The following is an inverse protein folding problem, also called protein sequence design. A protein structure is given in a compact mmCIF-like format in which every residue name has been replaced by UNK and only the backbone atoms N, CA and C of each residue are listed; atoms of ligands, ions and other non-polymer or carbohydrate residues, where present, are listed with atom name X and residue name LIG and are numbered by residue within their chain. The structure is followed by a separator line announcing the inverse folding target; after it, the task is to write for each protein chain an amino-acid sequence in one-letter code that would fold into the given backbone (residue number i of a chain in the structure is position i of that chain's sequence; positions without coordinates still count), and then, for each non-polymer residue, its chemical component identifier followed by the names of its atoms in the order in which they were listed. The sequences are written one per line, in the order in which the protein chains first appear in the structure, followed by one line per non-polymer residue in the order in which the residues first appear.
data_IF_719678294523
#
_entry.id   IF_719678294523
#
_cell.length_a   1.000
_cell.length_b   1.000
_cell.length_c   1.000
_cell.angle_alpha   90.00
_cell.angle_beta   90.00
_cell.angle_gamma   90.00
#
_symmetry.space_group_name_H-M   'P 1'
#
loop_
_entity.id
_entity.type
_entity.pdbx_description
1 polymer ?
#
# COMPACT_ATOMS: atom_id res chain seq x y z
N UNK A 1 23.07 -0.44 -5.91
CA UNK A 1 22.76 0.22 -4.29
C UNK A 1 22.26 -0.10 -3.22
N UNK A 2 23.01 -0.50 -1.86
CA UNK A 2 22.75 -0.95 -0.73
C UNK A 2 22.32 0.21 0.40
N UNK A 3 21.34 -0.74 0.79
CA UNK A 3 20.71 -0.19 2.07
C UNK A 3 21.09 -0.83 3.42
N UNK A 4 21.12 -0.41 4.38
CA UNK A 4 21.31 -1.16 5.92
C UNK A 4 20.02 -1.04 6.30
N UNK A 5 19.51 -1.90 6.87
CA UNK A 5 17.52 -1.90 8.00
C UNK A 5 17.32 -3.12 7.96
N UNK A 6 16.73 -3.19 9.34
CA UNK A 6 16.53 -4.44 10.49
C UNK A 6 14.76 -5.05 9.50
N UNK A 7 14.11 -3.81 9.61
CA UNK A 7 12.48 -4.14 8.57
C UNK A 7 12.21 -3.53 7.42
N UNK A 8 11.53 -3.99 7.10
CA UNK A 8 10.85 -3.99 5.53
C UNK A 8 9.14 -3.64 6.09
N UNK A 9 8.71 -2.44 5.48
CA UNK A 9 7.02 -2.02 5.72
C UNK A 9 6.70 -1.78 3.77
N UNK A 10 6.41 -2.79 3.59
CA UNK A 10 5.29 -2.28 2.30
C UNK A 10 3.91 -1.94 2.72
N UNK A 11 4.09 -0.47 1.58
CA UNK A 11 2.29 -0.45 1.33
C UNK A 11 1.84 -1.99 0.55
N UNK A 12 0.38 -2.17 -0.09
CA UNK A 12 -0.09 -3.29 -0.30
C UNK A 12 -0.33 -2.87 -1.78
N UNK A 13 -1.17 -1.62 -2.55
CA UNK A 13 -1.71 -1.75 -3.25
C UNK A 13 -1.08 -0.47 -4.67
N UNK A 14 0.21 -0.95 -5.33
CA UNK A 14 0.82 -0.18 -6.01
C UNK A 14 2.49 -0.60 -6.06
N UNK A 15 2.54 -1.65 -4.10
CA UNK A 15 3.34 -1.59 -4.15
C UNK A 15 3.99 -3.43 -4.17
N UNK A 16 3.36 -3.83 -3.46
CA UNK A 16 3.32 -5.59 -3.69
C UNK A 16 2.21 -6.26 -4.74
N UNK A 17 1.01 -5.79 -4.92
CA UNK A 17 0.22 -5.53 -5.70
C UNK A 17 -0.45 -4.73 -6.51
N UNK A 18 -1.12 -4.87 -7.60
CA UNK A 18 -1.59 -4.29 -8.85
C UNK A 18 -2.99 -4.66 -8.76
N UNK A 19 -4.02 -3.52 -8.01
CA UNK A 19 -5.14 -3.64 -7.92
C UNK A 19 -6.15 -2.81 -8.91
N UNK A 20 -5.42 -1.70 -9.78
CA UNK A 20 -6.00 -0.90 -10.48
C UNK A 20 -7.04 -1.27 -11.24
N UNK A 21 -6.83 -2.25 -12.23
CA UNK A 21 -8.03 -2.91 -13.17
C UNK A 21 -9.11 -3.43 -12.02
N UNK A 22 -9.01 -3.65 -11.03
CA UNK A 22 -10.43 -4.32 -10.02
C UNK A 22 -11.15 -2.71 -9.11
N UNK A 23 -10.16 -1.90 -9.17
CA UNK A 23 -10.66 -0.80 -8.10
C UNK A 23 -11.79 0.21 -9.47
N UNK A 24 -11.07 0.36 -10.46
CA UNK A 24 -11.43 1.29 -11.44
C UNK A 24 -13.26 0.46 -11.80
N UNK A 25 -13.01 -1.34 -11.86
CA UNK A 25 -14.43 -1.98 -12.58
C UNK A 25 -15.30 -1.60 -11.20
N UNK A 26 -15.02 -1.91 -9.99
CA UNK A 26 -15.90 -1.44 -8.68
C UNK A 26 -16.14 -0.10 -8.67
N UNK A 27 -15.65 1.22 -8.70
CA UNK A 27 -15.89 2.42 -8.43
C UNK A 27 -16.86 2.80 -9.92
N UNK A 28 -16.47 2.28 -11.06
CA UNK A 28 -17.28 2.25 -12.78
C UNK A 28 -18.98 1.76 -11.84
N UNK A 29 -18.92 0.67 -11.56
CA UNK A 29 -20.20 -0.10 -10.85
C UNK A 29 -21.08 0.74 -9.87
N UNK A 30 -20.08 1.02 -9.15
CA UNK A 30 -20.56 2.15 -8.10
C UNK A 30 -21.13 3.15 -8.63
N UNK A 31 -20.50 4.12 -8.74
CA UNK A 31 -20.64 4.95 -9.71
C UNK A 31 -21.98 5.38 -10.71
N UNK A 32 -22.16 4.38 -11.16
CA UNK A 32 -23.37 4.63 -12.04
C UNK A 32 -24.79 4.06 -11.25
N UNK A 33 -24.36 4.02 -10.19
CA UNK A 33 -25.55 4.38 -8.82
C UNK A 33 -25.31 5.42 -8.05
N UNK A 34 -24.51 6.04 -7.83
CA UNK A 34 -24.20 7.38 -6.30
C UNK A 34 -23.86 8.05 -6.79
N UNK A 35 -23.14 7.99 -7.99
CA UNK A 35 -22.22 9.52 -8.59
C UNK A 35 -22.29 9.47 -10.29
N UNK A 36 -23.41 9.30 -10.80
CA UNK A 36 -23.01 9.28 -12.13
C UNK A 36 -21.89 10.53 -12.74
N UNK A 37 -21.48 9.81 -13.70
CA UNK A 37 -19.94 10.96 -14.48
C UNK A 37 -19.28 10.79 -13.54
N UNK A 38 -18.66 10.14 -12.40
CA UNK A 38 -17.60 10.19 -11.52
C UNK A 38 -16.91 8.99 -12.24
N UNK A 39 -15.81 9.22 -12.57
CA UNK A 39 -14.24 7.90 -12.51
C UNK A 39 -13.51 8.30 -11.42
N UNK A 40 -12.90 6.81 -10.88
CA UNK A 40 -12.01 6.83 -9.82
C UNK A 40 -10.63 7.26 -10.61
N UNK A 41 -9.49 7.67 -10.58
CA UNK A 41 -8.17 8.39 -11.40
C UNK A 41 -7.33 8.29 -9.72
N UNK A 42 -6.17 8.61 -10.73
CA UNK A 42 -5.16 8.54 -9.64
C UNK A 42 -5.08 9.16 -8.68
N UNK A 43 -5.87 10.60 -8.73
CA UNK A 43 -5.69 11.52 -7.52
C UNK A 43 -5.94 10.84 -6.38
N UNK A 44 -6.96 9.90 -6.17
CA UNK A 44 -7.41 9.15 -4.94
C UNK A 44 -6.98 8.04 -4.54
N UNK A 45 -5.63 7.47 -4.95
CA UNK A 45 -5.10 6.06 -5.00
C UNK A 45 -4.40 7.06 -3.56
N UNK A 46 -4.21 5.56 -2.52
CA UNK A 46 -3.62 5.75 -1.30
C UNK A 46 -5.08 6.70 -0.08
N UNK A 47 -6.05 6.54 -0.76
CA UNK A 47 -6.91 7.34 0.28
C UNK A 47 -7.91 6.55 0.61
N UNK A 48 -8.25 6.39 1.35
CA UNK A 48 -9.55 5.42 2.59
C UNK A 48 -10.88 5.63 1.26
N UNK A 49 -11.49 4.42 1.22
CA UNK A 49 -12.72 4.64 0.20
C UNK A 49 -13.93 5.52 0.87
N UNK A 50 -14.11 5.35 2.28
CA UNK A 50 -15.12 6.23 2.76
C UNK A 50 -14.91 7.69 3.02
N UNK A 51 -14.01 8.03 2.84
CA UNK A 51 -13.37 9.38 2.15
C UNK A 51 -13.69 9.99 1.04
N UNK A 52 -13.66 9.34 0.09
CA UNK A 52 -14.13 9.56 -1.44
C UNK A 52 -15.74 9.35 -1.59
N UNK A 53 -16.55 8.52 -0.67
CA UNK A 53 -17.43 8.20 -0.59
C UNK A 53 -18.27 9.67 0.06
N UNK A 54 -17.97 9.82 1.10
CA UNK A 54 -18.16 10.97 1.91
C UNK A 54 -18.03 12.16 0.76
N UNK A 55 -17.23 12.56 0.43
CA UNK A 55 -17.71 13.71 -0.78
C UNK A 55 -18.45 13.47 -2.24
N UNK A 56 -19.15 12.23 -2.43
CA UNK A 56 -20.14 12.21 -3.65
C UNK A 56 -21.26 12.08 -3.10
N UNK A 57 -21.62 11.65 -2.33
CA UNK A 57 -23.09 11.20 -1.84
C UNK A 57 -23.70 11.93 -0.29
N UNK A 58 -24.85 12.12 -0.28
CA UNK A 58 -25.64 12.58 0.85
C UNK A 58 -25.12 12.03 2.18
N UNK A 59 -25.27 12.34 3.48
CA UNK A 59 -25.13 11.72 4.45
C UNK A 59 -26.39 11.27 4.87
N UNK A 60 -27.36 10.56 4.02
CA UNK A 60 -28.51 9.78 4.53
C UNK A 60 -28.26 8.42 3.64
N UNK A 61 -27.31 8.58 2.25
CA UNK A 61 -26.62 7.65 1.57
C UNK A 61 -25.31 7.14 1.98
N UNK A 62 -25.08 7.48 3.06
CA UNK A 62 -23.37 7.50 3.11
C UNK A 62 -23.11 5.86 3.63
N UNK A 63 -23.81 5.33 4.58
CA UNK A 63 -23.28 4.41 5.36
C UNK A 63 -23.31 3.20 4.15
N UNK A 64 -24.76 3.05 3.25
CA UNK A 64 -25.57 1.97 2.64
C UNK A 64 -24.28 2.17 0.90
N UNK A 65 -23.64 3.48 0.68
CA UNK A 65 -22.80 3.34 -0.80
C UNK A 65 -21.36 2.95 -0.08
N UNK A 66 -20.74 2.89 1.09
CA UNK A 66 -19.77 2.92 1.84
C UNK A 66 -19.91 1.27 1.84
N UNK A 67 -20.89 0.63 2.46
CA UNK A 67 -20.60 -0.50 2.33
C UNK A 67 -20.43 -1.09 1.06
N UNK A 68 -21.70 -0.85 -0.03
CA UNK A 68 -21.71 -1.66 -1.26
C UNK A 68 -20.41 -1.18 -1.87
N UNK A 69 -19.36 -0.44 -2.04
CA UNK A 69 -18.23 -0.34 -2.68
C UNK A 69 -17.33 -0.81 -1.77
N UNK A 70 -17.49 -1.05 -0.62
CA UNK A 70 -16.54 -1.89 0.01
C UNK A 70 -16.74 -3.45 -0.69
N UNK A 71 -18.33 -4.31 -0.52
CA UNK A 71 -18.26 -5.41 -1.23
C UNK A 71 -17.78 -5.54 -2.48
N UNK A 72 -18.26 -4.30 -3.55
CA UNK A 72 -17.79 -4.78 -4.52
C UNK A 72 -15.98 -4.73 -5.17
N UNK A 73 -15.27 -3.99 -4.28
CA UNK A 73 -14.37 -4.25 -4.31
C UNK A 73 -13.49 -6.02 -3.53
N UNK A 74 -13.85 -6.18 -2.72
CA UNK A 74 -13.60 -7.52 -1.89
C UNK A 74 -14.33 -8.37 -3.10
N UNK A 75 -15.36 -7.97 -3.95
CA UNK A 75 -15.71 -8.95 -4.94
C UNK A 75 -15.03 -9.07 -6.20
N UNK A 76 -14.41 -8.03 -6.60
CA UNK A 76 -13.39 -7.85 -7.37
C UNK A 76 -11.87 -7.98 -7.18
N UNK A 77 -11.40 -8.89 -5.75
CA UNK A 77 -10.04 -8.98 -5.45
C UNK A 77 -9.89 -9.79 -5.97
N UNK A 78 -10.26 -10.75 -6.52
CA UNK A 78 -9.65 -11.74 -7.25
C UNK A 78 -9.04 -11.37 -8.08
N UNK A 79 -9.16 -10.34 -9.13
CA UNK A 79 -8.54 -9.83 -10.41
C UNK A 79 -7.27 -9.25 -10.18
N UNK A 80 -7.06 -9.28 -8.55
CA UNK A 80 -5.42 -8.17 -8.42
C UNK A 80 -4.81 -9.73 -8.76
N UNK A 81 -3.05 -8.79 -9.36
CA UNK A 81 -1.92 -9.33 -9.70
C UNK A 81 -0.66 -8.83 -8.85
N UNK A 82 0.07 -9.93 -8.71
CA UNK A 82 1.62 -9.37 -7.83
C UNK A 82 2.37 -8.24 -8.94
N UNK A 83 2.68 -7.13 -8.16
CA UNK A 83 3.91 -6.40 -9.00
C UNK A 83 5.06 -7.00 -9.30
N UNK A 84 5.56 -6.38 -10.21
CA UNK A 84 6.59 -6.95 -10.71
C UNK A 84 7.62 -6.90 -9.55
N UNK A 85 8.35 -8.63 -9.55
CA UNK A 85 9.07 -9.04 -8.07
C UNK A 85 8.75 -8.84 -7.15
N UNK A 86 7.82 -8.75 -6.53
CA UNK A 86 7.05 -8.73 -5.36
C UNK A 86 6.63 -10.40 -4.85
N UNK A 87 6.66 -11.40 -5.42
CA UNK A 87 6.70 -12.50 -4.93
C UNK A 87 8.16 -12.95 -4.45
N UNK A 88 8.81 -12.94 -5.09
CA UNK A 88 10.01 -13.20 -5.36
C UNK A 88 11.14 -12.63 -3.82
N UNK A 89 10.73 -11.32 -4.00
CA UNK A 89 11.27 -10.34 -2.68
C UNK A 89 11.00 -10.92 -1.26
N UNK A 90 9.58 -11.07 -1.13
CA UNK A 90 8.89 -10.90 0.52
C UNK A 90 8.76 -12.67 0.30
N UNK A 91 8.85 -13.88 -0.69
CA UNK A 91 9.10 -15.13 -0.16
C UNK A 91 10.58 -15.58 0.29
N UNK A 92 11.62 -14.11 0.02
CA UNK A 92 13.28 -14.95 0.46
C UNK A 92 13.41 -14.18 2.13
N UNK A 93 12.24 -12.64 2.41
CA UNK A 93 12.65 -12.52 3.75
C UNK A 93 11.88 -13.54 4.63
N UNK A 94 12.66 -13.19 5.93
CA UNK A 94 12.34 -13.81 7.02
C UNK A 94 10.64 -13.13 7.37
N UNK A 95 10.16 -13.93 8.20
CA UNK A 95 8.39 -13.60 8.58
C UNK A 95 8.42 -12.41 9.50
N UNK A 96 9.14 -11.87 10.31
CA UNK A 96 9.34 -11.51 11.41
C UNK A 96 10.30 -10.22 10.78
N UNK A 97 10.63 -10.01 9.41
CA UNK A 97 11.63 -9.05 8.83
C UNK A 97 10.66 -7.53 8.24
N UNK A 98 9.24 -8.21 7.79
CA UNK A 98 8.57 -7.24 7.06
C UNK A 98 7.17 -7.25 7.71
N UNK A 99 6.57 -6.12 7.13
CA UNK A 99 5.09 -5.99 7.53
C UNK A 99 4.21 -5.23 6.47
N UNK A 100 3.13 -5.36 6.51
CA UNK A 100 2.34 -4.90 4.90
C UNK A 100 1.65 -3.50 5.73
N UNK A 101 1.27 -2.54 5.03
CA UNK A 101 0.66 -1.56 5.82
C UNK A 101 -0.27 -1.18 5.19
N UNK A 102 -1.17 -1.45 5.01
CA UNK A 102 -2.73 -0.71 3.77
C UNK A 102 -3.47 0.46 4.31
N UNK A 103 -3.82 1.19 3.38
CA UNK A 103 -5.47 2.10 3.07
C UNK A 103 -6.59 1.23 3.52
N UNK A 104 -6.66 0.31 2.76
CA UNK A 104 -7.87 -0.47 2.75
C UNK A 104 -8.42 -1.14 3.98
N UNK A 105 -9.88 -1.96 4.18
CA UNK A 105 -9.61 -2.45 5.26
C UNK A 105 -9.33 -3.61 5.22
N UNK A 106 -9.41 -4.70 6.39
CA UNK A 106 -8.77 -6.14 6.93
C UNK A 106 -8.88 -6.70 5.64
N UNK A 107 -10.11 -7.29 5.47
CA UNK A 107 -10.65 -8.32 4.35
C UNK A 107 -10.26 -7.89 3.02
N UNK A 108 -10.36 -6.52 2.87
CA UNK A 108 -9.77 -6.36 1.31
C UNK A 108 -8.19 -6.41 1.07
N UNK A 109 -7.72 -5.82 2.11
CA UNK A 109 -6.52 -5.75 2.07
C UNK A 109 -5.77 -7.23 2.05
N UNK A 110 -6.37 -7.94 2.90
CA UNK A 110 -6.02 -9.58 2.68
C UNK A 110 -6.48 -10.33 1.48
N UNK A 111 -7.66 -9.67 0.63
CA UNK A 111 -7.99 -10.94 -0.12
C UNK A 111 -7.46 -10.78 -1.34
N UNK A 112 -6.66 -9.12 -1.44
CA UNK A 112 -5.81 -8.81 -2.46
C UNK A 112 -4.53 -9.56 -2.85
N UNK A 113 -3.81 -9.40 -0.92
CA UNK A 113 -2.92 -10.18 -0.95
C UNK A 113 -2.40 -11.81 -1.36
N UNK A 114 -3.81 -12.59 -1.03
CA UNK A 114 -4.49 -14.06 -1.46
C UNK A 114 -4.31 -14.41 -2.77
N UNK A 115 -4.82 -13.31 -3.34
CA UNK A 115 -5.43 -13.25 -4.83
C UNK A 115 -3.88 -12.91 -5.69
N UNK A 116 -3.28 -12.31 -5.59
CA UNK A 116 -1.93 -11.70 -5.86
C UNK A 116 -0.91 -12.77 -5.57
N UNK A 117 -1.11 -14.32 -4.68
CA UNK A 117 -0.39 -15.18 -4.60
C UNK A 117 1.25 -14.52 -3.48
N UNK A 118 0.86 -13.42 -2.85
CA UNK A 118 1.99 -12.69 -1.75
C UNK A 118 1.94 -13.79 -0.47
N UNK A 119 2.84 -13.95 0.30
CA UNK A 119 2.84 -14.99 1.13
C UNK A 119 1.75 -13.82 2.41
N UNK A 120 1.34 -14.80 2.88
CA UNK A 120 0.89 -13.98 4.08
C UNK A 120 1.61 -13.39 5.09
N UNK A 121 1.51 -12.08 5.60
CA UNK A 121 2.66 -11.52 6.80
C UNK A 121 2.27 -11.63 7.97
N UNK A 122 3.13 -11.59 8.62
CA UNK A 122 2.83 -12.07 10.20
C UNK A 122 2.33 -10.40 10.88
N UNK A 123 2.48 -9.58 10.34
CA UNK A 123 2.01 -8.29 10.80
C UNK A 123 1.44 -7.90 9.43
N UNK A 124 0.03 -7.55 9.73
CA UNK A 124 -0.38 -6.29 8.78
C UNK A 124 -1.34 -5.36 9.30
N UNK A 125 -0.96 -4.20 9.20
CA UNK A 125 -1.54 -2.70 9.57
C UNK A 125 -2.57 -2.41 8.38
N UNK A 126 -3.73 -1.94 8.70
CA UNK A 126 -4.97 -1.25 7.50
C UNK A 126 -5.63 -0.03 8.22
N UNK A 127 -6.22 0.68 7.44
CA UNK A 127 -7.18 1.83 8.44
C UNK A 127 -8.15 1.17 9.90
N UNK A 128 -8.87 -0.34 10.00
CA UNK A 128 -9.04 -0.97 10.77
C UNK A 128 -8.27 -0.75 12.67
N UNK A 129 -7.04 -0.78 12.10
CA UNK A 129 -6.30 -0.48 13.16
C UNK A 129 -5.66 0.66 13.76
N UNK A 130 -5.68 1.82 13.19
CA UNK A 130 -5.52 3.07 12.94
C UNK A 130 -6.56 4.24 13.47
N UNK A 131 -6.54 4.88 13.93
CA UNK A 131 -7.75 6.25 14.04
C UNK A 131 -7.12 7.37 12.71
N UNK A 132 -5.93 7.14 12.45
CA UNK A 132 -5.52 8.61 11.03
C UNK A 132 -5.15 7.74 10.18
N UNK A 133 -5.41 7.87 8.89
CA UNK A 133 -4.75 6.98 7.73
C UNK A 133 -3.70 7.97 7.37
N UNK A 134 -3.05 7.41 6.53
CA UNK A 134 -1.99 7.74 5.20
C UNK A 134 -2.23 9.61 4.73
N UNK A 135 -1.69 10.55 5.39
CA UNK A 135 -0.25 10.76 5.58
C UNK A 135 0.07 10.57 7.16
N UNK A 136 -0.69 10.43 8.04
CA UNK A 136 -0.41 10.18 9.33
C UNK A 136 0.59 9.18 9.37
N UNK A 137 1.38 9.19 10.07
CA UNK A 137 2.40 8.13 10.50
C UNK A 137 2.06 6.99 11.43
N UNK A 138 0.65 7.33 11.84
CA UNK A 138 0.49 6.64 12.93
C UNK A 138 -0.09 4.60 12.39
N UNK A 139 -0.19 4.66 11.14
CA UNK A 139 0.01 2.37 10.60
C UNK A 139 1.64 2.22 10.48
N UNK A 140 2.60 2.95 10.21
CA UNK A 140 3.83 2.40 10.08
C UNK A 140 4.84 2.73 11.34
N UNK A 141 4.55 3.69 12.24
CA UNK A 141 4.60 3.02 13.19
C UNK A 141 4.05 2.36 14.06
N UNK A 142 3.02 2.15 14.18
CA UNK A 142 2.31 0.55 14.71
C UNK A 142 2.72 -0.70 14.09
N UNK A 143 2.95 -0.83 12.53
CA UNK A 143 3.59 -1.49 12.28
C UNK A 143 5.06 -2.13 12.38
N UNK A 144 5.73 -1.06 12.45
CA UNK A 144 7.01 -1.45 13.26
C UNK A 144 7.26 -1.91 14.57
N UNK A 145 6.23 -1.19 15.45
CA UNK A 145 5.95 -1.81 16.40
C UNK A 145 5.69 -3.48 16.79
N UNK A 146 4.53 -3.28 15.84
CA UNK A 146 4.43 -4.90 16.00
C UNK A 146 5.57 -5.98 15.86
N UNK A 147 6.33 -5.62 14.67
CA UNK A 147 7.49 -6.25 14.57
C UNK A 147 8.47 -6.54 15.30
N UNK A 148 8.47 -5.38 16.47
CA UNK A 148 8.93 -5.38 17.11
C UNK A 148 10.89 -4.69 17.09
N UNK A 149 10.90 -3.86 16.00
CA UNK A 149 11.52 -3.26 14.92
C UNK A 149 11.55 -1.67 15.33
N UNK A 150 12.42 -1.21 15.17
CA UNK A 150 12.50 0.20 15.74
C UNK A 150 11.89 1.34 14.42
N UNK A 151 11.10 2.01 14.17
CA UNK A 151 10.90 2.66 12.89
C UNK A 151 12.45 3.33 12.27
N UNK A 152 13.21 3.80 13.05
CA UNK A 152 14.24 4.58 12.60
C UNK A 152 15.46 3.29 11.72
N UNK A 153 15.27 2.19 12.01
CA UNK A 153 15.86 0.83 11.50
C UNK A 153 15.09 0.66 10.64
N UNK A 154 13.62 0.35 10.10
CA UNK A 154 12.88 0.19 8.82
C UNK A 154 13.23 0.99 7.40
N UNK A 155 12.73 0.46 6.34
CA UNK A 155 12.84 0.91 5.09
C UNK A 155 11.05 0.73 4.80
N UNK A 156 10.37 1.93 4.12
CA UNK A 156 9.33 2.03 3.81
C UNK A 156 9.19 1.92 2.30
N UNK A 157 8.26 1.25 1.52
CA UNK A 157 8.06 1.26 0.26
C UNK A 157 6.77 1.34 -0.20
N UNK A 158 6.46 2.68 -0.92
CA UNK A 158 5.42 3.32 -1.17
C UNK A 158 5.04 3.63 -2.48
N UNK A 159 3.50 3.62 -3.04
CA UNK A 159 3.33 4.37 -4.57
C UNK A 159 2.69 5.51 -4.38
N UNK A 160 2.55 6.30 -3.27
CA UNK A 160 1.41 7.03 -3.37
C UNK A 160 2.68 8.42 -2.16
N UNK A 161 1.84 9.55 -3.04
CA UNK A 161 2.91 10.52 -1.41
C UNK A 161 2.49 10.56 -0.64
N UNK A 162 0.75 10.10 0.15
CA UNK A 162 0.60 10.08 1.07
C UNK A 162 1.13 9.40 2.15
N UNK A 163 1.49 8.39 1.79
CA UNK A 163 2.26 7.08 1.91
C UNK A 163 3.97 7.90 2.18
N UNK A 164 4.31 7.94 1.27
CA UNK A 164 5.94 8.80 1.37
C UNK A 164 5.96 9.66 2.38
N UNK A 165 4.95 10.43 2.40
CA UNK A 165 4.18 11.07 3.86
C UNK A 165 4.82 11.08 5.20
N UNK A 166 3.63 9.55 5.01
CA UNK A 166 3.32 8.80 6.33
C UNK A 166 4.50 8.23 6.72
N UNK A 167 5.66 7.57 5.64
CA UNK A 167 6.57 7.05 6.16
C UNK A 167 7.99 7.88 6.77
N UNK A 168 7.92 9.32 6.20
CA UNK A 168 8.81 10.67 6.21
C UNK A 168 8.43 10.66 7.95
N UNK A 169 7.05 10.65 8.06
CA UNK A 169 6.31 11.18 9.23
C UNK A 169 6.96 10.48 10.55
N UNK A 170 6.74 8.88 10.14
CA UNK A 170 7.25 7.83 11.12
C UNK A 170 8.34 7.84 11.64
N UNK A 171 9.16 8.41 10.98
CA UNK A 171 10.72 8.15 11.12
C UNK A 171 11.31 7.32 10.34
N UNK A 172 10.71 6.82 9.34
CA UNK A 172 11.50 5.52 8.84
C UNK A 172 13.05 6.17 8.33
N UNK A 173 14.12 4.80 8.25
CA UNK A 173 15.15 5.33 7.49
C UNK A 173 15.32 5.51 6.68
N UNK A 174 15.17 4.83 5.75
CA UNK A 174 14.62 4.98 4.64
C UNK A 174 13.37 5.26 3.99
N UNK A 175 12.63 5.44 2.90
CA UNK A 175 11.59 6.33 2.09
C UNK A 175 11.65 5.49 0.76
N UNK A 176 11.48 4.10 0.25
CA UNK A 176 11.66 3.69 -1.04
C UNK A 176 10.13 4.11 -2.19
N UNK A 177 10.20 5.44 -2.92
CA UNK A 177 9.00 5.09 -4.09
C UNK A 177 9.05 4.44 -4.57
N UNK A 178 7.96 3.69 -4.88
CA UNK A 178 7.83 2.93 -6.47
C UNK A 178 7.26 3.58 -7.10
N UNK A 179 7.04 3.37 -8.52
CA UNK A 179 6.56 4.25 -9.93
C UNK A 179 6.95 5.43 -9.88
N UNK A 180 6.53 5.68 -10.87
CA UNK A 180 6.59 7.28 -11.65
C UNK A 180 5.72 8.20 -10.92
N UNK A 181 4.58 8.04 -9.93
CA UNK A 181 3.80 9.03 -9.43
C UNK A 181 4.70 9.44 -8.47
N UNK A 182 5.52 8.89 -7.68
CA UNK A 182 6.31 9.60 -6.59
C UNK A 182 7.28 9.90 -7.04
N UNK A 183 7.95 10.54 -8.43
CA UNK A 183 9.28 11.07 -8.80
C UNK A 183 8.93 12.54 -7.84
N UNK A 184 8.06 13.25 -8.07
CA UNK A 184 8.52 14.47 -7.27
C UNK A 184 8.14 14.50 -5.63
N UNK A 185 7.92 13.37 -4.85
CA UNK A 185 7.98 13.30 -3.66
C UNK A 185 9.05 13.54 -2.57
N UNK A 186 8.93 13.45 -1.72
CA UNK A 186 9.78 13.58 -0.55
C UNK A 186 10.97 11.82 -0.33
N UNK A 187 10.64 10.95 -1.18
CA UNK A 187 11.15 9.70 -0.82
C UNK A 187 12.60 9.76 -1.19
N UNK A 188 13.61 8.79 -0.67
CA UNK A 188 15.00 8.71 -0.74
C UNK A 188 15.57 8.39 -1.91
N UNK A 189 14.76 7.79 -2.42
CA UNK A 189 14.66 6.91 -3.69
C UNK A 189 13.60 6.54 -4.60
N UNK A 190 13.64 6.51 -6.03
CA UNK A 190 12.20 6.06 -6.57
C UNK A 190 12.97 4.91 -7.35
N UNK A 191 11.98 3.72 -7.24
CA UNK A 191 12.21 2.79 -8.20
C UNK A 191 11.26 2.68 -8.96
N UNK A 192 11.46 1.85 -10.63
CA UNK A 192 10.19 1.32 -11.19
C UNK A 192 9.69 -0.33 -10.65
N UNK A 193 10.06 -0.37 -10.32
CA UNK A 193 9.26 -2.08 -9.52
C UNK A 193 10.39 -2.74 -8.21
N UNK A 194 9.88 -3.78 -7.65
CA UNK A 194 10.13 -4.26 -7.42
C UNK A 194 11.52 -5.55 -7.61
N UNK A 195 11.43 -5.69 -8.88
CA UNK A 195 12.46 -6.71 -9.81
C UNK A 195 14.06 -6.97 -9.79
N UNK A 196 14.06 -8.03 -8.43
CA UNK A 196 15.47 -8.13 -8.23
C UNK A 196 16.51 -7.79 -7.20
N UNK A 197 15.37 -7.10 -6.59
CA UNK A 197 15.59 -6.83 -5.32
C UNK A 197 15.86 -7.81 -4.11
N UNK A 198 16.91 -7.83 -3.73
CA UNK A 198 17.63 -8.62 -2.43
C UNK A 198 17.65 -8.17 -1.26
N UNK A 199 16.99 -8.79 0.23
CA UNK A 199 17.59 -8.73 1.28
C UNK A 199 17.87 -9.48 1.81
N UNK A 200 19.05 -9.80 2.59
CA UNK A 200 20.20 -10.44 3.59
C UNK A 200 20.86 -10.31 4.75
N UNK A 201 20.84 -10.61 5.49
CA UNK A 201 21.64 -10.21 6.53
C UNK A 201 21.64 -8.60 7.03
N UNK A 202 20.16 -8.06 6.83
CA UNK A 202 20.36 -6.54 6.89
C UNK A 202 20.41 -5.85 6.34
N UNK A 203 21.02 -6.26 4.92
CA UNK A 203 20.98 -5.18 3.84
C UNK A 203 20.41 -5.31 2.63
N UNK A 204 20.08 -4.46 2.52
CA UNK A 204 18.80 -4.52 1.06
C UNK A 204 19.31 -3.52 -0.52
N UNK A 205 19.71 -4.69 -1.45
CA UNK A 205 20.26 -4.92 -2.68
C UNK A 205 19.45 -4.49 -3.66
N UNK A 206 19.48 -2.59 -4.02
CA UNK A 206 18.84 -2.47 -5.39
C UNK A 206 19.51 -2.42 -6.46
N UNK A 207 19.11 -3.24 -7.59
CA UNK A 207 19.51 -2.62 -8.68
C UNK A 207 19.70 -1.12 -9.43
N UNK A 208 20.43 -0.91 -10.36
CA UNK A 208 20.93 0.27 -10.82
C UNK A 208 20.00 0.38 -11.83
N UNK A 209 19.42 -0.54 -12.66
CA UNK A 209 18.72 -0.52 -13.50
C UNK A 209 16.78 -0.05 -13.40
N UNK A 210 16.27 -0.46 -11.91
CA UNK A 210 15.41 -0.13 -11.28
C UNK A 210 15.16 1.48 -10.75
N UNK A 211 16.44 2.34 -10.78
CA UNK A 211 16.18 3.27 -10.54
C UNK A 211 15.45 4.55 -11.21
N UNK A 212 14.41 5.49 -10.54
CA UNK A 212 13.98 6.29 -11.48
C UNK A 212 14.73 7.78 -11.07
N UNK A 213 14.91 8.05 -9.48
CA UNK A 213 15.44 9.04 -9.51
C UNK A 213 16.52 8.47 -8.16
#
# INVERSE_FOLDING_TARGET
MQLAVKGLLFDNDGVLVSSLDSVEEAWGKWSEKYAPGFAIGYSFHGRPAREIVAELVSQELFEVANAEINDLEVMLAHRTKPTPGAIQLVSSLDRNSWAVVTGAHHELGYARLMAAGIPEPKVMVTVDDVQRGKPDPESYVLASQRLGIDISECLVFEDAPSGVMAGRAAGAKYVVGVGSEVIESEADLVISSLMGITFLDGELSIPEQNRLR
#
